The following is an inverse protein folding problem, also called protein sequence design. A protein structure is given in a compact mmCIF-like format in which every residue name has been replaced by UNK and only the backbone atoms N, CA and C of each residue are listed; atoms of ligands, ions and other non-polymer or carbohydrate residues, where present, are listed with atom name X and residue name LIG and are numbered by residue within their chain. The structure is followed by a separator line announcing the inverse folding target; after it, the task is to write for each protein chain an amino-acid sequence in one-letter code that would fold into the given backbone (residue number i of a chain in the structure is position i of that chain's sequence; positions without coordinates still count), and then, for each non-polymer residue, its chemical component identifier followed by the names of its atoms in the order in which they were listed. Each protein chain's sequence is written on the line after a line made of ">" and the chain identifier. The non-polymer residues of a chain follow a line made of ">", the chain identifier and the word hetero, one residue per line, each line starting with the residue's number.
data_IF_630955027704
#
_entry.id   IF_630955027704
#
_cell.length_a   1.000
_cell.length_b   1.000
_cell.length_c   1.000
_cell.angle_alpha   90.00
_cell.angle_beta   90.00
_cell.angle_gamma   90.00
#
_symmetry.space_group_name_H-M   'P 1'
#
loop_
_entity.id
_entity.type
_entity.pdbx_description
1 polymer ?
#
# COMPACT_ATOMS: atom_id res chain seq x y z
N UNK A 1 -9.78 -13.66 -0.14
CA UNK A 1 -9.50 -12.60 -0.67
C UNK A 1 -9.12 -10.98 0.19
N UNK A 2 -7.69 -11.22 1.30
CA UNK A 2 -6.71 -10.23 1.14
C UNK A 2 -6.17 -10.21 -0.03
N UNK A 3 -5.68 -10.91 -0.57
CA UNK A 3 -4.42 -10.93 -1.85
C UNK A 3 -5.53 -9.73 -2.97
N UNK A 4 -6.69 -9.85 -3.41
CA UNK A 4 -7.32 -8.94 -4.30
C UNK A 4 -7.12 -7.21 -3.41
N UNK A 5 -7.46 -6.86 -1.60
CA UNK A 5 -7.99 -6.11 -0.81
C UNK A 5 -6.21 -4.99 -0.85
N UNK A 6 -5.05 -6.32 -1.34
CA UNK A 6 -3.96 -5.74 -0.65
C UNK A 6 -3.05 -5.43 -2.01
N UNK A 7 -3.36 -6.19 -3.23
CA UNK A 7 -3.34 -5.53 -4.37
C UNK A 7 -4.00 -4.33 -5.03
N UNK A 8 -5.23 -4.34 -4.40
CA UNK A 8 -6.13 -2.98 -4.56
C UNK A 8 -5.34 -1.78 -3.95
N UNK A 9 -4.68 -2.04 -2.50
CA UNK A 9 -4.35 -0.57 -2.07
C UNK A 9 -2.72 -0.43 -2.48
N UNK A 10 -1.94 -1.27 -3.26
CA UNK A 10 -0.99 -1.39 -3.49
C UNK A 10 -0.98 -0.77 -4.71
N UNK A 11 -1.60 -0.49 -5.79
CA UNK A 11 -2.42 -0.20 -6.77
C UNK A 11 -2.08 1.42 -6.36
N UNK A 12 -3.44 1.72 -5.80
CA UNK A 12 -3.35 2.92 -5.13
C UNK A 12 -2.73 4.29 -4.84
N UNK A 13 -2.08 3.09 -3.98
CA UNK A 13 -0.67 3.58 -3.21
C UNK A 13 0.52 3.96 -4.15
N UNK A 14 0.50 3.44 -4.96
CA UNK A 14 1.69 3.23 -6.67
C UNK A 14 0.94 4.67 -7.06
N UNK A 15 -0.10 4.45 -7.36
CA UNK A 15 -0.93 5.57 -8.17
C UNK A 15 -0.94 6.93 -7.82
N UNK A 16 -0.56 7.08 -6.19
CA UNK A 16 -0.41 8.02 -5.20
C UNK A 16 0.67 8.89 -5.67
N UNK A 17 1.49 7.77 -5.34
CA UNK A 17 3.33 7.93 -5.57
C UNK A 17 3.25 8.69 -6.74
N UNK A 18 3.15 8.23 -7.81
CA UNK A 18 3.40 8.37 -9.46
C UNK A 18 2.88 9.86 -9.72
N UNK A 19 1.60 9.81 -9.37
CA UNK A 19 0.50 11.46 -9.63
C UNK A 19 1.45 12.13 -8.65
N UNK A 20 1.61 12.23 -7.12
CA UNK A 20 2.82 12.47 -6.45
C UNK A 20 4.19 13.00 -6.99
N UNK A 21 4.57 12.12 -8.03
CA UNK A 21 6.06 12.72 -8.72
C UNK A 21 5.89 12.83 -10.04
N UNK A 22 4.46 13.09 -11.05
CA UNK A 22 4.63 13.59 -11.80
C UNK A 22 4.43 15.10 -11.45
N UNK A 23 3.91 15.62 -10.69
CA UNK A 23 3.43 16.94 -10.24
C UNK A 23 4.02 17.76 -9.64
N UNK A 24 5.83 17.26 -9.61
CA UNK A 24 6.90 17.62 -8.84
C UNK A 24 7.56 18.32 -9.85
N UNK A 25 7.18 18.73 -11.24
CA UNK A 25 8.01 19.32 -11.91
C UNK A 25 6.98 20.77 -12.33
N UNK A 26 5.41 20.93 -11.99
CA UNK A 26 4.61 22.08 -11.75
C UNK A 26 5.21 22.65 -10.35
N UNK A 27 5.84 23.92 -10.51
CA UNK A 27 5.89 24.74 -9.44
C UNK A 27 4.48 25.30 -9.04
N UNK A 28 4.43 24.87 -7.86
CA UNK A 28 3.26 25.03 -7.41
C UNK A 28 3.31 24.65 -5.87
N UNK A 29 2.21 25.96 -4.87
CA UNK A 29 2.99 25.57 -3.53
C UNK A 29 2.27 24.25 -2.83
N UNK A 30 1.47 23.46 -3.10
CA UNK A 30 0.69 22.66 -3.13
C UNK A 30 1.60 21.36 -3.54
N UNK A 31 2.42 21.63 -4.79
CA UNK A 31 3.19 20.33 -4.76
C UNK A 31 4.24 20.25 -3.54
N UNK A 32 4.80 21.30 -3.50
CA UNK A 32 6.55 20.98 -2.44
C UNK A 32 5.28 20.30 -0.99
N UNK A 33 4.43 20.88 -0.71
CA UNK A 33 3.93 19.70 0.55
C UNK A 33 3.76 18.19 -0.17
N UNK A 34 3.20 17.81 -0.90
CA UNK A 34 2.97 16.71 -1.72
C UNK A 34 4.59 15.44 -1.32
N UNK A 35 5.04 16.58 -2.23
CA UNK A 35 6.87 16.39 -2.00
C UNK A 35 7.18 15.54 -0.46
N UNK A 36 6.83 15.99 0.43
CA UNK A 36 6.99 16.06 2.05
C UNK A 36 6.80 13.99 2.31
N UNK A 37 5.54 13.67 1.48
CA UNK A 37 4.73 12.64 1.54
C UNK A 37 5.15 11.55 0.48
N UNK A 38 5.71 11.61 -0.76
CA UNK A 38 6.25 10.71 -1.41
C UNK A 38 7.29 9.84 -1.00
N UNK A 39 8.49 9.86 0.07
CA UNK A 39 8.84 8.86 0.82
C UNK A 39 8.12 7.89 1.02
N UNK A 40 7.01 8.39 2.31
CA UNK A 40 5.93 7.43 2.67
C UNK A 40 4.93 7.06 2.26
N UNK A 41 4.87 7.05 0.78
CA UNK A 41 4.11 6.63 -0.10
C UNK A 41 4.35 5.77 -0.98
N UNK A 42 5.88 5.75 -1.24
CA UNK A 42 6.35 4.87 -1.87
C UNK A 42 6.71 3.49 -0.96
N UNK A 43 7.26 4.06 0.61
CA UNK A 43 7.32 3.06 1.41
C UNK A 43 5.74 1.82 1.71
N UNK A 44 5.23 2.67 1.51
CA UNK A 44 3.50 1.86 2.23
C UNK A 44 3.54 1.29 0.30
N UNK A 45 3.63 1.62 -0.55
CA UNK A 45 3.28 1.20 -1.66
C UNK A 45 4.12 -0.44 -1.79
N UNK A 46 5.29 -0.28 -1.44
CA UNK A 46 6.36 -1.00 -1.05
C UNK A 46 5.94 -2.57 -0.40
N UNK A 47 5.30 -2.20 1.01
CA UNK A 47 4.29 -2.90 1.91
C UNK A 47 3.35 -3.46 1.73
N UNK A 48 2.37 -3.11 0.76
CA UNK A 48 1.09 -3.69 0.25
C UNK A 48 1.88 -4.36 -1.03
N UNK A 49 2.46 -4.25 -1.88
CA UNK A 49 3.06 -5.29 -2.57
C UNK A 49 3.90 -6.73 -2.14
N UNK A 50 4.63 -6.31 -1.03
CA UNK A 50 5.02 -7.03 -0.07
C UNK A 50 4.08 -8.49 0.17
N UNK A 51 2.82 -7.82 0.80
CA UNK A 51 1.52 -8.47 1.22
C UNK A 51 1.16 -9.21 -0.03
N UNK A 52 1.05 -8.87 -1.34
CA UNK A 52 0.34 -8.95 -2.04
C UNK A 52 0.87 -10.17 -2.53
N UNK A 53 2.31 -10.19 -2.46
CA UNK A 53 3.15 -11.38 -3.14
C UNK A 53 2.98 -12.56 -1.97
N UNK A 54 2.90 -12.12 -0.83
CA UNK A 54 3.25 -13.57 0.25
C UNK A 54 1.43 -14.00 0.26
N UNK A 55 0.68 -13.31 0.03
CA UNK A 55 -0.76 -14.27 -0.48
C UNK A 55 -0.93 -14.48 -1.81
N UNK A 56 -0.02 -14.21 -2.60
CA UNK A 56 0.06 -14.90 -3.77
C UNK A 56 0.88 -16.12 -3.73
N UNK A 57 1.54 -16.24 -2.99
CA UNK A 57 2.09 -17.66 -2.63
C UNK A 57 1.52 -18.84 -2.10
N UNK A 58 0.30 -18.06 -1.28
CA UNK A 58 -0.56 -19.58 -0.70
C UNK A 58 -1.59 -19.51 -1.36
N UNK A 59 -2.11 -18.59 -2.65
CA UNK A 59 -2.98 -18.82 -3.44
C UNK A 59 -2.24 -19.81 -4.53
N UNK A 60 -0.84 -20.11 -4.64
CA UNK A 60 -0.34 -21.16 -5.84
C UNK A 60 -0.23 -22.27 -4.56
N UNK A 61 0.07 -22.17 -3.60
CA UNK A 61 0.48 -23.71 -2.50
C UNK A 61 -1.55 -24.14 -2.75
N UNK A 62 -2.42 -23.08 -2.46
CA UNK A 62 -4.12 -24.02 -2.68
C UNK A 62 -4.21 -24.69 -3.81
N UNK A 63 -3.69 -23.90 -4.98
CA UNK A 63 -3.83 -24.68 -6.26
C UNK A 63 -3.18 -26.29 -6.16
N UNK A 64 -2.08 -26.29 -5.95
CA UNK A 64 -1.26 -27.83 -5.58
C UNK A 64 -1.85 -28.36 -4.83
N UNK A 65 -2.62 -27.97 -3.73
CA UNK A 65 -3.31 -28.66 -3.15
C UNK A 65 -4.79 -29.01 -3.21
N UNK A 66 -4.86 -28.92 -4.45
CA UNK A 66 -6.54 -28.81 -5.26
C UNK A 66 -7.60 -27.96 -4.97
N UNK A 67 -7.03 -27.16 -3.89
CA UNK A 67 -7.94 -25.87 -3.46
C UNK A 67 -8.06 -24.64 -4.86
N UNK A 68 -9.12 -23.82 -4.61
CA UNK A 68 -9.46 -22.52 -5.47
C UNK A 68 -7.59 -21.79 -5.07
N UNK A 69 -7.16 -21.23 -5.71
CA UNK A 69 -6.15 -19.76 -5.71
C UNK A 69 -6.93 -18.80 -5.32
N UNK A 70 -8.08 -18.27 -5.36
CA UNK A 70 -9.19 -17.18 -4.83
C UNK A 70 -9.57 -17.90 -3.63
N UNK A 71 -9.36 -17.99 -2.49
CA UNK A 71 -10.43 -18.49 -1.38
C UNK A 71 -11.05 -17.23 -0.79
N UNK A 72 -12.67 -17.19 -0.93
CA UNK A 72 -13.05 -16.32 -0.68
C UNK A 72 -14.30 -16.92 0.76
N UNK A 73 -13.11 -16.76 1.76
CA UNK A 73 -13.68 -16.20 3.35
C UNK A 73 -14.47 -15.30 3.26
N UNK A 74 -15.21 -15.54 4.46
CA UNK A 74 -15.41 -14.34 4.89
C UNK A 74 -14.40 -13.49 6.29
N UNK A 75 -14.20 -14.83 6.64
CA UNK A 75 -12.99 -14.33 8.01
C UNK A 75 -11.85 -13.92 7.24
N UNK A 76 -11.38 -14.39 6.36
CA UNK A 76 -9.66 -13.78 5.52
C UNK A 76 -10.52 -12.39 5.15
N UNK A 77 -11.69 -12.18 4.19
CA UNK A 77 -11.63 -10.76 4.30
C UNK A 77 -11.49 -9.77 5.61
N UNK A 78 -11.55 -10.01 6.95
CA UNK A 78 -11.35 -9.31 7.72
C UNK A 78 -9.92 -9.11 7.78
N UNK A 79 -8.92 -10.03 7.65
CA UNK A 79 -7.67 -9.86 7.91
C UNK A 79 -7.29 -8.74 6.64
N UNK A 80 -7.98 -8.78 5.19
CA UNK A 80 -7.55 -8.00 4.55
C UNK A 80 -7.59 -6.48 5.06
N UNK A 81 -8.79 -7.10 5.46
CA UNK A 81 -9.66 -5.26 6.23
C UNK A 81 -8.41 -4.89 7.03
N UNK A 82 -8.18 -5.64 8.14
CA UNK A 82 -6.94 -5.30 9.40
C UNK A 82 -5.63 -5.23 8.65
N UNK A 83 -4.79 -5.84 7.41
CA UNK A 83 -4.19 -5.38 6.91
C UNK A 83 -4.36 -3.73 6.34
N UNK A 84 -5.09 -3.26 5.30
CA UNK A 84 -5.09 -2.12 4.75
C UNK A 84 -5.26 -0.84 6.03
N UNK A 85 -5.79 -1.02 6.86
CA UNK A 85 -5.81 -0.37 8.03
C UNK A 85 -4.28 -0.25 8.54
N UNK A 86 -3.53 -1.32 8.85
CA UNK A 86 -2.32 -1.03 9.82
C UNK A 86 -1.54 -0.51 8.29
N UNK A 87 -1.58 -0.71 6.46
CA UNK A 87 -0.71 -0.13 5.86
C UNK A 87 -1.08 1.65 5.98
N UNK A 88 -2.57 1.64 6.31
CA UNK A 88 -2.81 2.91 6.35
C UNK A 88 -2.48 3.99 7.54
N UNK A 89 -2.01 3.05 8.89
CA UNK A 89 -1.13 3.74 9.91
C UNK A 89 0.18 3.63 9.75
N UNK A 90 0.66 2.77 9.15
CA UNK A 90 2.05 2.57 8.69
C UNK A 90 2.21 4.40 8.32
N UNK A 91 1.70 4.68 7.09
CA UNK A 91 1.64 5.90 5.98
C UNK A 91 1.73 6.96 6.86
N UNK A 92 0.43 6.97 7.91
CA UNK A 92 0.42 8.16 8.25
C UNK A 92 1.57 8.47 9.70
N UNK A 93 2.24 7.28 10.40
CA UNK A 93 3.50 7.52 11.29
C UNK A 93 4.49 7.57 10.30
N UNK A 94 4.69 7.32 9.04
CA UNK A 94 5.76 7.56 8.05
C UNK A 94 5.60 9.33 7.87
N UNK A 95 4.83 9.38 7.06
CA UNK A 95 3.91 11.19 6.40
C UNK A 95 4.41 12.05 7.87
N UNK A 96 3.82 11.75 9.37
CA UNK A 96 4.46 12.55 10.10
C UNK A 96 5.14 12.39 10.91
N UNK A 97 6.19 11.61 10.48
CA UNK A 97 7.62 11.61 11.08
C UNK A 97 8.63 12.21 10.25
N UNK A 98 8.24 12.17 8.88
CA UNK A 98 8.93 13.38 7.81
C UNK A 98 8.10 14.60 7.58
N UNK A 99 7.54 14.54 8.13
CA UNK A 99 6.96 16.57 8.15
C UNK A 99 7.66 16.42 9.17
N UNK A 100 7.77 16.29 10.98
CA UNK A 100 8.67 16.72 11.19
C UNK A 100 10.11 17.03 11.09
N UNK A 101 10.78 15.87 10.34
CA UNK A 101 12.29 15.62 10.03
C UNK A 101 12.62 17.26 8.99
N UNK A 102 11.39 17.79 8.31
CA UNK A 102 11.54 18.73 7.29
C UNK A 102 11.28 20.34 7.83
N UNK A 103 11.39 20.04 8.97
CA UNK A 103 10.52 21.66 10.04
C UNK A 103 11.85 22.26 10.85
N UNK A 104 12.75 20.88 11.06
CA UNK A 104 14.14 21.17 11.68
C UNK A 104 15.01 21.26 10.67
#
# INVERSE_FOLDING_TARGET
>A
MCLLIAVAAAIVFSVLFFVSKKNDGAENPKTSRLRKFTKPLFTTALAFWAAAIMWSVDGIANVLGGEPFLEISKEDSVLGVIVALCGAALFAVLALRNLKNHKE
#
